data_IF_934382191953
#
_entry.id   IF_934382191953
#
_cell.length_a   1.000
_cell.length_b   1.000
_cell.length_c   1.000
_cell.angle_alpha   90.00
_cell.angle_beta   90.00
_cell.angle_gamma   90.00
#
_symmetry.space_group_name_H-M   'P 1'
#
loop_
_entity.id
_entity.type
_entity.pdbx_description
1 polymer ?
#
# COMPACT_ATOMS: atom_id res chain seq x y z
N UNK A 1 3.48 -0.81 6.76
CA UNK A 1 3.85 -1.97 5.49
C UNK A 1 2.78 -1.00 4.30
N UNK A 2 3.61 -1.25 3.25
CA UNK A 2 2.69 -1.00 1.90
C UNK A 2 2.70 -2.33 1.17
N UNK A 3 0.52 -2.40 1.25
CA UNK A 3 0.38 -4.18 0.48
C UNK A 3 0.59 -4.09 -0.72
N UNK A 4 0.22 -2.85 -1.48
CA UNK A 4 0.18 -2.65 -2.97
C UNK A 4 0.12 -1.07 -3.28
N UNK A 5 0.65 -0.89 -4.77
CA UNK A 5 1.32 0.61 -5.07
C UNK A 5 2.31 1.10 -4.35
N UNK A 6 3.50 0.77 -4.03
CA UNK A 6 4.86 0.76 -4.10
C UNK A 6 5.15 1.88 -4.94
N UNK A 7 4.88 1.78 -6.54
CA UNK A 7 5.15 2.39 -7.49
C UNK A 7 4.55 4.01 -7.43
N UNK A 8 3.24 3.76 -7.18
CA UNK A 8 2.59 4.81 -6.94
C UNK A 8 2.95 6.00 -5.39
N UNK A 9 3.27 5.37 -4.65
CA UNK A 9 4.39 5.39 -3.26
C UNK A 9 5.84 6.07 -4.19
N UNK A 10 6.86 5.40 -4.90
CA UNK A 10 7.69 6.24 -5.11
C UNK A 10 7.70 7.27 -6.51
N UNK A 11 6.59 7.54 -7.00
CA UNK A 11 6.35 8.42 -8.32
C UNK A 11 6.19 9.58 -7.37
N UNK A 12 5.05 9.48 -6.28
CA UNK A 12 4.87 11.02 -5.53
C UNK A 12 6.19 11.31 -4.71
N UNK A 13 6.60 10.36 -4.33
CA UNK A 13 7.66 10.88 -3.33
C UNK A 13 9.03 11.78 -4.23
N UNK A 14 9.22 10.92 -5.57
CA UNK A 14 9.84 11.65 -6.40
C UNK A 14 9.74 12.90 -6.89
N UNK A 15 8.27 13.34 -6.96
CA UNK A 15 7.70 14.47 -7.18
C UNK A 15 7.60 15.42 -5.99
N UNK A 16 8.29 15.01 -4.72
CA UNK A 16 8.15 15.94 -3.90
C UNK A 16 6.70 15.89 -3.03
N UNK A 17 6.01 15.15 -2.95
CA UNK A 17 4.46 14.92 -2.98
C UNK A 17 4.39 15.18 -1.32
N UNK A 18 3.77 16.23 -0.44
CA UNK A 18 3.41 16.04 1.12
C UNK A 18 2.46 15.16 1.11
N UNK A 19 1.51 14.80 0.67
CA UNK A 19 0.45 13.40 1.18
C UNK A 19 0.53 12.68 -0.33
N UNK A 20 0.20 11.22 0.75
CA UNK A 20 -0.33 10.40 -0.14
C UNK A 20 -1.64 9.51 -0.11
N UNK A 21 -2.61 9.21 -0.84
CA UNK A 21 -4.03 8.83 -0.67
C UNK A 21 -3.76 7.64 -0.65
N UNK A 22 -4.11 7.00 0.46
CA UNK A 22 -4.07 5.95 1.15
C UNK A 22 -5.40 5.14 1.59
N UNK A 23 -5.41 3.88 1.37
CA UNK A 23 -6.52 2.87 1.89
C UNK A 23 -5.69 2.50 3.57
N UNK A 24 -6.25 2.73 4.51
CA UNK A 24 -5.25 2.10 5.91
C UNK A 24 -6.47 0.60 6.03
N UNK A 25 -5.71 -0.20 6.02
CA UNK A 25 -6.67 -1.88 6.11
C UNK A 25 -6.16 -2.84 7.11
N UNK A 26 -6.83 -3.10 8.43
CA UNK A 26 -6.91 -3.78 9.38
C UNK A 26 -6.14 -5.26 8.38
N UNK A 27 -4.57 -5.10 8.22
CA UNK A 27 -4.25 -6.33 7.64
C UNK A 27 -4.44 -8.15 7.95
N UNK A 28 -4.88 -8.14 9.52
CA UNK A 28 -5.07 -9.15 10.00
C UNK A 28 -6.63 -9.88 9.82
N UNK A 29 -7.68 -8.33 9.69
CA UNK A 29 -9.21 -8.93 8.95
C UNK A 29 -9.27 -10.19 7.93
N UNK A 30 -10.20 -10.73 8.43
CA UNK A 30 -10.20 -11.86 7.25
C UNK A 30 -10.76 -11.14 5.89
N UNK A 31 -11.18 -10.03 5.65
CA UNK A 31 -11.36 -9.40 4.61
C UNK A 31 -10.45 -8.94 3.38
N UNK A 32 -9.38 -9.26 4.38
CA UNK A 32 -7.88 -8.86 3.32
C UNK A 32 -7.35 -10.70 3.21
N UNK A 33 -6.92 -10.93 1.79
CA UNK A 33 -6.25 -11.80 1.64
C UNK A 33 -5.44 -12.05 1.27
N UNK A 34 -4.02 -13.24 1.19
CA UNK A 34 -2.96 -13.22 0.05
C UNK A 34 -2.49 -13.96 -0.26
N UNK A 35 -2.90 -13.88 -1.63
CA UNK A 35 -1.80 -15.10 -2.78
C UNK A 35 -0.56 -14.60 -3.13
N UNK A 36 0.25 -15.79 -3.45
CA UNK A 36 1.74 -15.98 -4.44
C UNK A 36 0.67 -15.69 -6.06
N UNK A 37 1.84 -14.51 -6.57
CA UNK A 37 2.19 -14.78 -7.42
C UNK A 37 2.94 -15.34 -8.70
N UNK A 38 3.90 -16.00 -7.59
CA UNK A 38 4.75 -16.96 -8.36
C UNK A 38 4.50 -18.34 -7.59
N UNK A 39 4.81 -18.84 -8.60
CA UNK A 39 4.84 -20.61 -8.90
C UNK A 39 5.62 -21.00 -7.91
N UNK A 40 5.32 -21.63 -6.82
CA UNK A 40 6.50 -22.78 -5.81
C UNK A 40 6.70 -21.56 -4.97
N UNK A 41 6.00 -20.15 -4.48
CA UNK A 41 6.62 -19.97 -3.10
C UNK A 41 5.63 -19.61 -2.72
N UNK A 42 5.56 -20.01 -1.43
CA UNK A 42 4.51 -20.00 -0.28
C UNK A 42 4.02 -19.21 0.02
N UNK A 43 3.07 -18.02 0.41
CA UNK A 43 3.25 -16.37 0.82
C UNK A 43 2.20 -16.89 1.88
N UNK A 44 2.35 -16.34 3.11
CA UNK A 44 0.92 -16.17 4.38
C UNK A 44 1.57 -14.39 5.16
N UNK A 45 0.32 -14.17 5.76
CA UNK A 45 0.13 -13.18 6.10
C UNK A 45 1.19 -12.52 7.25
N UNK A 46 1.77 -13.84 8.01
CA UNK A 46 3.14 -13.23 9.18
C UNK A 46 4.05 -13.39 8.34
N UNK A 47 4.33 -14.51 6.82
CA UNK A 47 5.72 -13.64 6.47
C UNK A 47 5.67 -12.62 5.81
N UNK A 48 4.57 -11.56 5.11
CA UNK A 48 4.72 -10.56 4.96
C UNK A 48 4.75 -9.34 5.84
N UNK A 49 3.78 -9.85 7.26
CA UNK A 49 4.52 -8.63 8.59
C UNK A 49 5.72 -8.73 8.64
N UNK A 50 6.62 -10.29 8.99
CA UNK A 50 7.50 -10.25 9.45
C UNK A 50 9.13 -9.50 8.82
N UNK A 51 8.47 -9.78 7.29
CA UNK A 51 9.59 -9.46 6.54
C UNK A 51 9.61 -7.70 5.97
N UNK A 52 8.22 -7.18 6.81
CA UNK A 52 8.07 -5.85 6.24
C UNK A 52 8.58 -5.19 7.89
N UNK A 53 8.79 -5.86 8.86
CA UNK A 53 9.63 -5.61 10.14
C UNK A 53 10.40 -5.67 10.37
N UNK A 54 11.57 -6.96 9.33
CA UNK A 54 12.89 -6.64 9.47
C UNK A 54 13.12 -5.68 8.22
N UNK A 55 12.62 -4.98 7.79
CA UNK A 55 12.65 -3.78 6.58
C UNK A 55 13.84 -4.64 5.36
N UNK A 56 12.74 -5.59 5.13
CA UNK A 56 13.18 -6.45 3.90
C UNK A 56 12.40 -6.65 2.72
N UNK A 57 12.82 -6.71 1.85
CA UNK A 57 11.82 -6.57 0.82
C UNK A 57 11.47 -8.59 0.11
N UNK A 58 10.49 -8.64 -0.40
CA UNK A 58 10.87 -9.87 -1.05
C UNK A 58 11.07 -9.67 -2.51
N UNK A 59 11.33 -10.67 -3.39
CA UNK A 59 11.40 -10.37 -4.97
C UNK A 59 10.17 -9.42 -5.35
N UNK A 60 10.42 -8.70 -6.76
CA UNK A 60 9.33 -7.99 -7.30
C UNK A 60 8.11 -8.88 -7.70
N UNK A 61 6.45 -8.46 -7.46
CA UNK A 61 5.59 -9.02 -7.69
C UNK A 61 5.30 -10.54 -6.99
N UNK A 62 5.61 -10.68 -5.72
CA UNK A 62 5.68 -12.13 -4.84
C UNK A 62 4.28 -12.02 -4.32
N UNK A 63 3.57 -10.84 -3.97
CA UNK A 63 2.26 -11.30 -3.56
C UNK A 63 1.19 -11.03 -3.86
N UNK A 64 0.08 -10.84 -3.98
CA UNK A 64 -1.19 -10.58 -4.33
C UNK A 64 -2.10 -10.45 -3.16
N UNK A 65 -2.41 -9.47 -2.60
CA UNK A 65 -3.66 -8.79 -2.37
C UNK A 65 -4.96 -8.54 -2.43
N UNK A 66 -5.90 -9.41 -1.85
CA UNK A 66 -7.33 -9.40 -2.39
C UNK A 66 -8.43 -9.16 -1.21
N UNK A 67 -8.59 -7.36 -1.58
CA UNK A 67 -9.20 -6.76 -0.23
C UNK A 67 -11.20 -7.08 -0.55
N UNK A 68 -11.84 -7.52 0.53
CA UNK A 68 -13.15 -7.81 0.09
C UNK A 68 -13.84 -6.73 1.10
N UNK A 69 -13.64 -5.71 0.95
CA UNK A 69 -14.40 -3.83 1.22
C UNK A 69 -14.36 -3.15 -0.41
N UNK A 70 -15.86 -2.40 0.24
CA UNK A 70 -16.25 -1.57 -0.86
C UNK A 70 -15.22 -0.34 -1.10
N UNK A 71 -14.82 0.09 -1.81
CA UNK A 71 -13.95 1.29 -2.04
C UNK A 71 -14.22 2.22 -2.76
N UNK A 72 -14.43 3.30 -1.88
CA UNK A 72 -14.99 4.46 -2.33
C UNK A 72 -14.25 5.14 -3.48
N UNK A 73 -14.46 5.76 -4.46
CA UNK A 73 -13.20 6.19 -5.87
C UNK A 73 -12.81 7.90 -4.74
N UNK A 74 -11.46 7.40 -5.09
CA UNK A 74 -11.14 8.67 -4.96
C UNK A 74 -9.92 9.49 -6.26
N UNK A 75 -11.07 11.08 -6.51
CA UNK A 75 -10.61 11.65 -7.67
C UNK A 75 -10.13 12.65 -6.75
N UNK A 76 -8.87 12.72 -6.62
CA UNK A 76 -7.80 14.02 -5.95
C UNK A 76 -7.12 14.25 -6.87
N UNK A 77 -6.63 15.87 -7.41
CA UNK A 77 -5.90 16.52 -8.13
C UNK A 77 -4.64 16.75 -7.51
N UNK A 78 -3.82 16.65 -8.70
CA UNK A 78 -2.09 15.87 -8.22
C UNK A 78 -1.96 17.33 -7.01
N UNK A 79 -1.89 18.54 -7.67
CA UNK A 79 -1.58 19.84 -7.28
C UNK A 79 -2.12 19.82 -5.35
N UNK A 80 -2.70 18.77 -4.95
CA UNK A 80 -3.40 18.89 -3.79
C UNK A 80 -2.44 18.18 -2.79
N UNK A 81 -1.22 16.65 -3.47
CA UNK A 81 -0.54 16.09 -2.78
C UNK A 81 0.65 16.83 -2.68
N UNK A 82 1.08 17.92 -3.92
CA UNK A 82 2.23 18.79 -3.74
C UNK A 82 2.34 19.66 -2.38
N UNK A 83 0.89 20.12 -3.19
CA UNK A 83 0.75 21.94 -2.00
C UNK A 83 0.23 21.15 -0.40
N UNK A 84 0.16 20.19 -0.17
CA UNK A 84 -0.72 20.37 1.01
C UNK A 84 0.76 20.65 2.29
N UNK A 85 0.22 21.20 3.28
CA UNK A 85 0.40 21.40 4.85
C UNK A 85 0.53 20.27 5.76
N UNK A 86 1.66 20.09 6.35
CA UNK A 86 1.31 19.10 7.65
C UNK A 86 0.05 19.66 8.21
N UNK A 87 -1.15 19.11 8.85
CA UNK A 87 -1.60 19.11 9.47
C UNK A 87 -3.65 19.58 9.36
N UNK A 88 -3.79 19.35 7.95
CA UNK A 88 -4.75 19.78 7.54
C UNK A 88 -4.98 20.23 6.31
N UNK A 89 -6.17 20.35 5.73
CA UNK A 89 -6.21 21.05 4.58
C UNK A 89 -6.64 19.89 2.70
N UNK A 90 -7.33 18.30 3.82
CA UNK A 90 -8.03 17.74 3.14
C UNK A 90 -9.28 17.01 3.60
N UNK A 91 -10.05 18.06 4.27
CA UNK A 91 -11.60 18.57 4.31
C UNK A 91 -11.47 19.89 4.71
#
# INVERSE_FOLDING_TARGET
VILDGHHRYRILQMLGAKLIPALLVEYTSPDVSVFSRRIGYKVSKQLVIDTALRGQLMPPKTTRHVLEIELKPVDLPLKFLLNARKGGDLF
#
